data_IF_488517481668
#
_entry.id   IF_488517481668
#
_cell.length_a   1.000
_cell.length_b   1.000
_cell.length_c   1.000
_cell.angle_alpha   90.00
_cell.angle_beta   90.00
_cell.angle_gamma   90.00
#
_symmetry.space_group_name_H-M   'P 1'
#
loop_
_entity.id
_entity.type
_entity.pdbx_description
1 polymer ?
#
# COMPACT_ATOMS: atom_id res chain seq x y z
N UNK A 1 -2.12 34.49 -36.44
CA UNK A 1 -3.19 35.74 -36.20
C UNK A 1 -3.57 36.50 -37.47
N UNK A 2 -2.64 36.26 -38.84
CA UNK A 2 -3.27 36.52 -39.56
C UNK A 2 -4.43 36.63 -40.88
N UNK A 3 -4.67 34.91 -40.33
CA UNK A 3 -5.90 34.31 -41.09
C UNK A 3 -7.38 34.61 -40.27
N UNK A 4 -7.15 35.04 -38.81
CA UNK A 4 -8.39 35.47 -38.30
C UNK A 4 -8.84 36.34 -38.15
N UNK A 5 -7.95 37.52 -38.36
CA UNK A 5 -8.38 38.86 -38.66
C UNK A 5 -8.75 38.81 -40.09
N UNK A 6 -8.43 38.08 -40.95
CA UNK A 6 -8.74 38.53 -42.55
C UNK A 6 -9.96 37.29 -42.94
N UNK A 7 -10.25 36.37 -42.21
CA UNK A 7 -11.84 35.78 -42.55
C UNK A 7 -12.34 35.18 -41.20
N UNK A 8 -12.52 35.57 -40.15
CA UNK A 8 -13.15 35.48 -39.54
C UNK A 8 -13.20 33.58 -38.34
N UNK A 9 -12.91 34.15 -37.31
CA UNK A 9 -12.92 32.16 -36.17
C UNK A 9 -13.77 31.73 -36.78
N UNK A 10 -14.82 32.03 -37.22
CA UNK A 10 -15.98 31.08 -37.44
C UNK A 10 -15.32 30.09 -39.21
N UNK A 11 -15.52 30.81 -40.02
CA UNK A 11 -14.51 30.12 -41.19
C UNK A 11 -13.16 29.36 -41.14
N UNK A 12 -12.84 29.87 -40.27
CA UNK A 12 -11.34 28.85 -39.99
C UNK A 12 -11.37 27.62 -39.31
N UNK A 13 -12.35 27.23 -38.49
CA UNK A 13 -12.70 26.30 -37.41
C UNK A 13 -13.23 25.51 -38.51
N UNK A 14 -14.61 26.03 -39.43
CA UNK A 14 -15.36 25.06 -40.14
C UNK A 14 -14.10 24.74 -41.25
N UNK A 15 -13.51 25.19 -42.24
CA UNK A 15 -12.46 24.85 -42.81
C UNK A 15 -11.49 23.85 -42.15
N UNK A 16 -11.23 23.91 -40.63
CA UNK A 16 -10.42 23.19 -40.31
C UNK A 16 -11.46 21.79 -39.99
N UNK A 17 -12.62 22.09 -39.57
CA UNK A 17 -13.70 20.19 -39.66
C UNK A 17 -13.39 19.99 -40.78
N UNK A 18 -13.72 20.64 -41.72
CA UNK A 18 -14.12 20.01 -43.03
C UNK A 18 -12.36 19.27 -43.04
N UNK A 19 -11.35 19.76 -43.63
CA UNK A 19 -10.38 19.05 -43.89
C UNK A 19 -9.60 17.76 -42.42
N UNK A 20 -10.64 18.00 -41.19
CA UNK A 20 -10.47 16.53 -40.30
C UNK A 20 -11.15 15.49 -40.81
N UNK A 21 -12.21 16.00 -41.63
CA UNK A 21 -13.27 14.86 -42.19
C UNK A 21 -12.90 14.61 -44.10
N UNK A 22 -11.63 15.47 -44.49
CA UNK A 22 -11.22 15.11 -45.56
C UNK A 22 -10.04 14.00 -45.25
N UNK A 23 -9.07 13.78 -43.90
CA UNK A 23 -8.62 13.21 -43.68
C UNK A 23 -8.36 11.59 -42.88
N UNK A 24 -10.09 11.71 -42.95
CA UNK A 24 -10.78 10.54 -42.36
C UNK A 24 -10.79 10.96 -40.50
N UNK A 25 -10.45 11.71 -40.50
CA UNK A 25 -10.57 12.13 -38.58
C UNK A 25 -11.84 12.28 -38.06
N UNK A 26 -12.61 11.70 -38.81
CA UNK A 26 -14.47 12.18 -38.16
C UNK A 26 -14.86 12.36 -36.81
N UNK A 27 -14.21 11.81 -35.84
CA UNK A 27 -14.15 11.97 -34.52
C UNK A 27 -13.48 13.23 -34.03
N UNK A 28 -12.64 13.72 -34.65
CA UNK A 28 -12.25 15.47 -34.37
C UNK A 28 -12.95 15.69 -34.39
N UNK A 29 -13.55 16.30 -36.23
CA UNK A 29 -14.24 16.45 -36.59
C UNK A 29 -15.68 17.46 -36.02
N UNK A 30 -16.13 16.14 -35.16
CA UNK A 30 -17.54 16.01 -34.32
C UNK A 30 -16.84 16.59 -33.26
N UNK A 31 -16.25 16.25 -31.98
CA UNK A 31 -15.22 17.23 -31.20
C UNK A 31 -15.52 18.30 -31.19
N UNK A 32 -14.85 18.86 -32.23
CA UNK A 32 -15.09 20.52 -32.76
C UNK A 32 -16.36 21.49 -33.12
N UNK A 33 -16.86 20.68 -32.97
CA UNK A 33 -18.23 20.99 -33.78
C UNK A 33 -19.31 21.12 -32.45
N UNK A 34 -19.27 19.84 -31.55
CA UNK A 34 -19.73 19.80 -30.51
C UNK A 34 -19.46 20.91 -29.28
N UNK A 35 -18.21 21.28 -29.36
CA UNK A 35 -17.39 21.78 -28.70
C UNK A 35 -17.38 23.49 -29.25
N UNK A 36 -17.70 23.23 -30.38
CA UNK A 36 -18.21 24.84 -30.89
C UNK A 36 -19.70 25.19 -30.35
N UNK A 37 -20.93 24.20 -30.74
CA UNK A 37 -22.12 24.62 -30.34
C UNK A 37 -22.58 24.67 -29.07
N UNK A 38 -21.86 23.72 -28.09
CA UNK A 38 -21.77 23.95 -26.70
C UNK A 38 -22.03 25.05 -25.90
N UNK A 39 -22.63 25.45 -25.26
CA UNK A 39 -22.85 26.46 -24.12
C UNK A 39 -21.25 26.82 -23.05
N UNK A 40 -21.43 28.06 -22.92
CA UNK A 40 -20.32 28.42 -21.81
C UNK A 40 -20.16 27.34 -20.84
N UNK A 41 -21.42 27.12 -20.21
CA UNK A 41 -21.53 26.24 -18.86
C UNK A 41 -21.49 25.29 -19.43
N UNK A 42 -21.72 24.18 -20.51
CA UNK A 42 -21.13 22.90 -21.04
C UNK A 42 -20.00 22.35 -21.63
N UNK A 43 -19.09 23.46 -22.03
CA UNK A 43 -17.58 23.77 -21.86
C UNK A 43 -16.95 23.67 -21.18
N UNK A 44 -17.58 24.37 -19.93
CA UNK A 44 -16.75 24.40 -18.65
C UNK A 44 -17.38 22.87 -17.78
N UNK A 45 -18.71 22.16 -18.10
CA UNK A 45 -18.32 20.88 -17.16
C UNK A 45 -17.81 19.89 -18.09
N UNK A 46 -17.27 20.26 -19.81
CA UNK A 46 -16.63 19.17 -20.13
C UNK A 46 -14.92 19.27 -19.73
N UNK A 47 -14.82 20.45 -19.84
CA UNK A 47 -13.08 20.14 -19.43
C UNK A 47 -13.10 19.89 -17.96
N UNK A 48 -14.01 20.45 -16.82
CA UNK A 48 -14.23 19.62 -15.70
C UNK A 48 -14.47 18.24 -15.52
N UNK A 49 -14.98 17.88 -16.51
CA UNK A 49 -15.03 16.27 -16.62
C UNK A 49 -13.78 15.54 -17.32
N UNK A 50 -13.38 16.24 -18.08
CA UNK A 50 -11.92 16.17 -17.99
C UNK A 50 -11.12 15.93 -17.40
N UNK A 51 -10.59 16.62 -16.89
CA UNK A 51 -9.74 17.65 -16.29
C UNK A 51 -9.61 16.82 -14.53
N UNK A 52 -11.21 16.24 -14.22
CA UNK A 52 -11.34 16.09 -12.86
C UNK A 52 -11.92 14.57 -12.95
N UNK A 53 -11.83 13.84 -14.32
CA UNK A 53 -11.69 12.30 -14.73
C UNK A 53 -10.37 11.62 -15.06
N UNK A 54 -9.40 12.23 -15.04
CA UNK A 54 -8.33 10.39 -15.46
C UNK A 54 -9.23 9.86 -14.04
N UNK A 55 -9.43 8.59 -14.70
CA UNK A 55 -9.75 7.86 -13.53
C UNK A 55 -7.91 7.72 -12.68
N UNK A 56 -8.11 8.25 -11.82
CA UNK A 56 -6.79 8.73 -11.14
C UNK A 56 -7.12 7.42 -9.83
N UNK A 57 -7.19 6.32 -10.05
CA UNK A 57 -6.75 4.99 -9.27
C UNK A 57 -5.79 5.27 -8.14
N UNK A 58 -5.77 5.71 -7.45
CA UNK A 58 -5.04 6.39 -6.34
C UNK A 58 -4.42 5.31 -5.84
N UNK A 59 -3.05 4.80 -6.10
CA UNK A 59 -2.14 3.56 -5.62
C UNK A 59 -2.01 3.37 -4.17
N UNK A 60 -1.89 2.70 -3.82
CA UNK A 60 -2.19 1.94 -1.93
C UNK A 60 -0.70 2.60 -1.85
N UNK A 61 -0.73 3.24 -0.27
CA UNK A 61 0.74 3.06 0.33
C UNK A 61 1.35 2.03 0.29
N UNK A 62 2.27 2.23 1.21
CA UNK A 62 3.32 0.85 1.49
C UNK A 62 2.64 0.26 3.14
N UNK A 63 2.01 1.07 3.59
CA UNK A 63 1.38 0.50 4.72
C UNK A 63 0.07 -0.26 4.37
N UNK A 64 -0.95 -0.06 3.64
CA UNK A 64 -2.06 -0.16 3.19
C UNK A 64 -2.13 -1.45 2.20
N UNK A 65 -0.88 -1.39 1.40
CA UNK A 65 -0.51 -2.63 0.64
C UNK A 65 -0.19 -3.77 1.93
N UNK A 66 0.84 -3.34 3.09
CA UNK A 66 1.15 -4.70 3.67
C UNK A 66 -0.26 -5.06 4.73
N UNK A 67 -1.21 -4.17 5.19
CA UNK A 67 -2.56 -4.43 5.77
C UNK A 67 -3.32 -5.66 4.28
N UNK A 68 -3.16 -5.29 3.33
CA UNK A 68 -3.73 -6.15 2.68
C UNK A 68 -3.48 -7.44 2.80
N UNK A 69 -1.71 -7.48 2.43
CA UNK A 69 -1.20 -8.48 2.11
C UNK A 69 -1.56 -9.49 3.73
N UNK A 70 -1.26 -8.74 4.88
CA UNK A 70 -1.13 -9.59 5.74
C UNK A 70 -3.14 -9.99 6.04
N UNK A 71 -4.53 -9.14 6.07
CA UNK A 71 -5.67 -9.11 6.21
C UNK A 71 -6.19 -10.59 5.07
N UNK A 72 -5.79 -10.53 4.24
CA UNK A 72 -5.62 -11.55 2.76
C UNK A 72 -4.76 -12.93 3.09
N UNK A 73 -3.56 -12.83 4.20
CA UNK A 73 -2.98 -14.04 4.70
C UNK A 73 -2.04 -14.39 2.82
N UNK A 74 -1.75 -13.56 2.42
CA UNK A 74 -0.95 -13.76 1.16
C UNK A 74 0.30 -14.22 1.40
N UNK A 75 0.87 -14.85 0.33
CA UNK A 75 2.56 -15.23 -0.31
C UNK A 75 2.98 -14.22 -0.98
N UNK A 76 4.33 -14.55 -1.13
CA UNK A 76 5.01 -13.13 -1.59
C UNK A 76 4.67 -13.90 -3.26
N UNK A 77 4.75 -15.23 -3.80
CA UNK A 77 4.03 -15.03 -5.11
C UNK A 77 2.79 -15.19 -5.41
N UNK A 78 1.94 -15.22 -4.42
CA UNK A 78 0.26 -14.47 -4.65
C UNK A 78 -0.20 -13.42 -4.54
N UNK A 79 0.95 -12.32 -3.72
CA UNK A 79 1.05 -10.94 -4.07
C UNK A 79 1.68 -10.44 -5.07
N UNK A 80 2.77 -10.73 -6.10
CA UNK A 80 3.40 -11.30 -7.42
C UNK A 80 2.43 -11.41 -7.96
N UNK A 81 1.57 -12.42 -8.39
CA UNK A 81 -0.09 -12.73 -9.43
C UNK A 81 -0.49 -11.40 -9.22
N UNK A 82 -1.36 -11.05 -8.20
CA UNK A 82 -2.47 -10.31 -7.87
C UNK A 82 -1.79 -8.61 -8.78
N UNK A 83 -0.44 -8.30 -8.32
CA UNK A 83 0.10 -6.55 -8.56
C UNK A 83 0.25 -7.32 -10.42
N UNK A 84 0.51 -8.28 -10.75
CA UNK A 84 0.60 -8.50 -12.76
C UNK A 84 -0.76 -8.39 -13.37
N UNK A 85 -1.58 -9.44 -12.62
CA UNK A 85 -2.73 -9.22 -13.31
C UNK A 85 -3.70 -8.05 -12.98
N UNK A 86 -3.28 -7.23 -12.18
CA UNK A 86 -3.91 -5.65 -12.14
C UNK A 86 -3.03 -5.03 -12.89
N UNK A 87 -1.46 -4.92 -13.58
CA UNK A 87 -1.20 -4.60 -14.09
C UNK A 87 -1.13 -4.83 -15.68
N UNK A 88 -1.83 -6.24 -16.08
CA UNK A 88 -2.33 -6.17 -17.27
C UNK A 88 -3.28 -5.39 -17.72
N UNK A 89 -4.23 -4.75 -16.72
CA UNK A 89 -5.20 -4.38 -17.14
C UNK A 89 -5.11 -3.05 -17.02
N UNK A 90 -3.99 -2.44 -16.69
CA UNK A 90 -3.50 -1.02 -16.72
C UNK A 90 -3.57 -0.42 -15.71
N UNK A 91 -4.15 -1.32 -13.90
CA UNK A 91 -4.29 -1.05 -12.97
C UNK A 91 -2.82 -1.14 -11.53
N UNK A 92 -2.02 -0.29 -12.03
CA UNK A 92 -1.03 -0.57 -11.47
C UNK A 92 -0.72 0.14 -9.61
N UNK A 93 -1.68 -0.71 -9.52
CA UNK A 93 -2.47 0.23 -7.62
C UNK A 93 -1.13 -0.45 -6.92
N UNK A 94 -1.02 -1.66 -6.50
CA UNK A 94 0.40 -2.18 -5.59
C UNK A 94 1.46 -1.60 -5.44
N UNK A 95 1.97 -1.69 -4.74
CA UNK A 95 3.95 -1.03 -4.91
C UNK A 95 4.53 -2.42 -4.55
N UNK A 96 5.44 -2.17 -5.27
CA UNK A 96 6.31 -3.69 -5.29
C UNK A 96 6.77 -4.53 -4.38
N UNK A 97 7.22 -5.46 -4.01
CA UNK A 97 7.07 -6.41 -3.05
C UNK A 97 8.64 -6.28 -1.94
N UNK A 98 9.32 -5.59 -2.68
CA UNK A 98 10.83 -4.92 -1.88
C UNK A 98 10.44 -3.68 -0.95
N UNK A 99 9.56 -2.76 -1.44
CA UNK A 99 8.47 -1.42 -0.37
C UNK A 99 8.02 -2.09 0.50
N UNK A 100 7.21 -3.56 0.09
CA UNK A 100 6.45 -3.53 1.17
C UNK A 100 7.27 -4.75 2.64
N UNK A 101 7.99 -4.91 1.89
CA UNK A 101 9.57 -5.79 2.75
C UNK A 101 10.32 -4.54 3.80
N UNK A 102 10.70 -3.31 2.95
CA UNK A 102 10.86 -2.68 4.00
C UNK A 102 9.86 -2.03 4.86
N UNK A 103 8.81 -1.50 4.37
CA UNK A 103 7.50 -1.62 5.77
C UNK A 103 7.45 -2.69 6.53
N UNK A 104 7.64 -4.09 6.35
CA UNK A 104 7.55 -5.33 7.34
C UNK A 104 8.75 -4.89 8.49
N UNK A 105 9.76 -4.66 7.64
CA UNK A 105 11.13 -4.46 8.74
C UNK A 105 11.09 -3.06 9.69
N UNK A 106 9.94 -1.88 9.36
CA UNK A 106 10.01 -1.10 10.08
C UNK A 106 9.22 -1.42 11.02
N UNK A 107 8.47 -2.25 11.56
CA UNK A 107 7.40 -3.07 12.10
C UNK A 107 8.43 -4.06 13.04
N UNK A 108 9.35 -4.36 12.58
CA UNK A 108 10.35 -5.25 13.49
C UNK A 108 11.22 -4.10 15.37
N UNK A 109 11.37 -4.84 15.98
CA UNK A 109 12.18 -4.69 16.97
C UNK A 109 13.94 -4.80 16.16
N UNK A 110 14.81 -3.26 16.98
CA UNK A 110 16.48 -3.14 16.19
C UNK A 110 16.54 -5.04 16.13
N UNK A 111 17.63 -4.82 14.90
CA UNK A 111 18.18 -6.46 14.20
C UNK A 111 18.84 -7.09 15.48
N UNK A 112 19.51 -5.76 16.53
CA UNK A 112 20.69 -5.99 17.50
C UNK A 112 19.84 -6.91 18.56
N UNK A 113 18.40 -6.38 18.99
CA UNK A 113 17.54 -7.26 19.68
C UNK A 113 17.21 -8.68 19.46
N UNK A 114 17.21 -8.46 18.47
CA UNK A 114 16.87 -10.29 18.14
C UNK A 114 18.04 -11.49 17.70
N UNK A 115 17.78 -12.14 18.96
CA UNK A 115 18.11 -13.67 18.71
C UNK A 115 18.24 -14.66 18.10
N UNK A 116 18.15 -15.36 16.95
CA UNK A 116 18.45 -16.55 16.71
C UNK A 116 19.22 -17.33 16.44
N UNK A 117 18.55 -18.92 16.89
CA UNK A 117 19.43 -19.96 16.81
C UNK A 117 18.71 -20.85 15.99
N UNK A 118 19.35 -21.72 15.94
CA UNK A 118 18.57 -23.25 14.81
C UNK A 118 17.62 -23.62 15.47
N UNK A 119 17.34 -23.62 17.16
CA UNK A 119 16.26 -24.29 18.27
C UNK A 119 15.75 -22.98 18.89
N UNK A 120 15.85 -21.99 18.86
CA UNK A 120 14.95 -20.83 19.23
C UNK A 120 15.32 -19.72 18.76
N UNK A 121 14.15 -18.71 18.91
CA UNK A 121 14.18 -17.20 18.52
C UNK A 121 13.84 -16.73 20.10
N UNK A 122 14.40 -15.20 20.35
CA UNK A 122 14.37 -14.67 21.42
C UNK A 122 14.49 -13.35 20.89
N UNK A 123 13.82 -12.44 21.82
CA UNK A 123 13.96 -10.83 22.02
C UNK A 123 13.96 -10.21 23.34
N UNK A 124 14.77 -9.52 23.32
CA UNK A 124 15.25 -8.42 24.60
C UNK A 124 13.31 -8.13 24.61
N UNK A 125 13.38 -7.70 26.36
CA UNK A 125 12.15 -7.43 26.85
C UNK A 125 12.05 -6.06 26.28
N UNK A 126 13.19 -5.30 26.51
CA UNK A 126 13.25 -4.23 27.19
C UNK A 126 13.05 -2.99 25.57
N UNK A 127 13.89 -3.58 24.40
CA UNK A 127 13.58 -3.38 23.03
C UNK A 127 11.93 -3.98 22.81
N UNK A 128 12.09 -4.84 23.21
CA UNK A 128 10.21 -5.14 22.64
C UNK A 128 9.32 -4.20 23.02
N UNK A 129 9.41 -3.72 24.36
CA UNK A 129 8.29 -2.78 25.13
C UNK A 129 8.70 -1.48 24.19
N UNK A 130 9.72 -0.70 23.70
CA UNK A 130 9.78 0.21 23.23
C UNK A 130 9.36 0.77 22.14
N UNK A 131 10.11 -0.86 21.43
CA UNK A 131 9.65 -0.23 19.78
C UNK A 131 8.04 -0.78 19.98
N UNK A 132 7.74 -1.42 20.90
CA UNK A 132 5.99 -1.94 21.01
C UNK A 132 5.42 0.16 20.96
N UNK A 133 5.64 0.22 21.97
CA UNK A 133 5.24 1.88 22.50
C UNK A 133 5.42 2.84 21.56
N UNK A 134 6.88 2.93 20.99
CA UNK A 134 6.83 3.63 19.73
C UNK A 134 5.86 3.67 18.60
N UNK A 135 5.60 2.08 17.83
CA UNK A 135 4.41 2.40 17.14
C UNK A 135 3.49 2.95 17.71
N UNK A 136 2.79 2.60 18.73
CA UNK A 136 1.03 3.02 19.38
C UNK A 136 1.34 3.93 19.22
N UNK A 137 2.81 5.00 20.17
CA UNK A 137 2.65 6.73 19.73
C UNK A 137 2.59 7.31 18.39
N UNK A 138 2.41 6.54 17.38
CA UNK A 138 2.32 6.53 15.92
C UNK A 138 0.95 6.69 15.81
N UNK A 139 0.26 6.18 16.68
CA UNK A 139 -1.61 6.20 15.97
C UNK A 139 -1.78 7.53 16.59
N UNK A 140 -2.67 8.20 14.79
CA UNK A 140 -3.15 9.60 15.51
C UNK A 140 -3.82 9.99 16.41
N UNK A 141 -4.49 8.76 17.03
CA UNK A 141 -5.64 9.61 17.79
C UNK A 141 -4.85 9.47 19.57
N UNK A 142 -3.81 8.92 19.55
CA UNK A 142 -2.82 8.79 20.77
C UNK A 142 -1.76 9.91 20.74
N UNK A 143 -1.08 10.61 19.46
CA UNK A 143 -0.53 11.58 19.47
C UNK A 143 -1.03 13.05 19.56
N UNK A 144 -2.30 13.06 18.75
CA UNK A 144 -2.95 14.22 18.86
C UNK A 144 -3.33 14.93 20.41
N UNK A 145 -3.77 13.73 21.55
CA UNK A 145 -4.37 14.46 22.23
C UNK A 145 -3.37 15.01 23.86
N UNK A 146 -2.26 15.32 23.43
CA UNK A 146 -1.10 15.76 24.38
C UNK A 146 -1.10 15.41 25.48
N UNK A 147 -1.00 14.29 25.71
CA UNK A 147 -0.94 13.54 26.84
C UNK A 147 0.45 13.59 27.79
N UNK A 148 0.67 14.20 28.85
CA UNK A 148 1.92 14.29 29.78
C UNK A 148 2.67 13.08 29.79
N UNK A 149 1.71 12.27 30.42
CA UNK A 149 1.98 11.21 31.26
C UNK A 149 1.11 9.85 31.06
N UNK A 150 1.74 8.93 30.15
CA UNK A 150 0.67 7.66 29.85
C UNK A 150 1.55 6.39 30.89
N UNK A 151 0.69 5.24 31.53
CA UNK A 151 1.29 4.20 31.98
C UNK A 151 0.94 3.26 31.04
N UNK A 152 2.02 2.79 30.73
CA UNK A 152 1.81 0.91 30.02
C UNK A 152 1.60 -0.14 31.11
N UNK A 153 0.43 -0.78 31.32
CA UNK A 153 0.52 -2.06 31.54
C UNK A 153 0.57 -3.24 30.66
N UNK A 154 1.34 -3.77 31.36
CA UNK A 154 2.00 -5.54 30.25
C UNK A 154 1.95 -6.65 31.19
N UNK A 155 0.25 -7.46 30.27
CA UNK A 155 0.58 -8.80 30.65
C UNK A 155 1.11 -10.13 29.61
N UNK A 156 2.18 -10.65 30.55
CA UNK A 156 2.49 -11.67 29.50
C UNK A 156 2.41 -13.19 29.85
N UNK A 157 2.51 -14.27 29.71
CA UNK A 157 2.20 -15.69 30.07
C UNK A 157 3.07 -16.60 28.80
N UNK A 158 3.14 -17.66 28.59
CA UNK A 158 3.99 -18.60 27.38
C UNK A 158 2.97 -20.15 27.93
N UNK A 159 3.08 -20.48 26.82
CA UNK A 159 2.42 -21.85 26.46
C UNK A 159 2.61 -22.76 25.67
N UNK A 160 2.90 -24.06 25.65
CA UNK A 160 3.70 -25.44 25.01
C UNK A 160 2.65 -26.27 24.16
N UNK A 161 2.95 -26.59 22.73
CA UNK A 161 2.63 -27.27 22.21
C UNK A 161 3.29 -28.31 21.59
N UNK A 162 2.62 -29.65 21.40
CA UNK A 162 3.27 -30.71 20.79
C UNK A 162 2.49 -31.47 19.62
N UNK A 163 3.02 -32.09 18.52
CA UNK A 163 2.79 -32.65 17.33
C UNK A 163 2.65 -32.08 16.33
N UNK A 164 3.59 -30.81 16.60
CA UNK A 164 4.64 -30.32 15.26
C UNK A 164 5.07 -31.34 13.90
N UNK A 165 4.86 -30.96 12.85
CA UNK A 165 5.81 -31.71 11.63
C UNK A 165 7.05 -31.47 11.95
N UNK A 166 8.00 -32.40 12.27
CA UNK A 166 9.37 -32.13 12.22
C UNK A 166 9.96 -32.47 11.08
N UNK A 167 10.98 -31.59 10.67
CA UNK A 167 11.73 -31.35 9.75
C UNK A 167 13.01 -32.26 9.44
N UNK A 168 13.36 -32.35 8.47
CA UNK A 168 14.48 -33.24 8.29
C UNK A 168 15.71 -32.62 7.98
N UNK A 169 15.94 -31.60 8.94
CA UNK A 169 17.28 -30.56 9.05
C UNK A 169 18.09 -31.25 10.36
N UNK A 170 19.22 -31.70 10.06
CA UNK A 170 20.56 -31.82 10.50
C UNK A 170 20.48 -30.31 11.72
N UNK A 171 20.66 -30.79 12.83
CA UNK A 171 20.86 -29.42 14.09
C UNK A 171 22.24 -29.89 14.55
N UNK A 172 22.79 -28.78 14.77
CA UNK A 172 24.44 -28.72 14.80
C UNK A 172 24.70 -29.58 16.50
N UNK A 173 23.82 -29.22 17.18
CA UNK A 173 23.61 -29.38 19.02
C UNK A 173 23.15 -30.32 18.87
N UNK A 174 22.65 -31.29 18.03
CA UNK A 174 21.67 -32.72 18.67
C UNK A 174 22.55 -33.42 19.80
N UNK A 175 22.06 -32.86 20.92
CA UNK A 175 21.70 -34.16 22.04
C UNK A 175 20.35 -35.25 21.35
N UNK A 176 20.64 -36.73 21.58
CA UNK A 176 19.64 -37.63 21.00
C UNK A 176 17.87 -37.30 22.00
N UNK A 177 17.65 -36.11 22.57
CA UNK A 177 16.74 -35.44 22.94
C UNK A 177 16.09 -34.08 22.76
N UNK A 178 16.62 -34.08 21.22
CA UNK A 178 16.36 -32.20 20.68
C UNK A 178 15.53 -32.78 19.61
N UNK A 179 14.29 -32.66 19.38
CA UNK A 179 13.27 -32.13 18.45
C UNK A 179 12.16 -31.53 18.32
N UNK A 180 12.16 -30.71 17.09
CA UNK A 180 11.20 -29.91 16.47
C UNK A 180 9.59 -30.11 16.93
N UNK A 181 9.37 -31.12 17.39
CA UNK A 181 8.17 -31.71 17.24
C UNK A 181 6.95 -30.87 18.53
N UNK A 182 7.86 -30.46 19.64
CA UNK A 182 7.24 -29.97 20.60
C UNK A 182 7.77 -27.96 20.26
N UNK A 183 6.49 -27.03 20.89
CA UNK A 183 6.95 -25.52 20.46
C UNK A 183 6.71 -24.87 21.51
N UNK A 184 7.27 -23.99 22.09
CA UNK A 184 7.31 -23.30 23.49
C UNK A 184 7.48 -21.92 23.33
N UNK A 185 5.84 -21.08 23.11
CA UNK A 185 5.72 -19.35 22.91
C UNK A 185 5.94 -18.79 24.14
N UNK A 186 6.61 -17.38 24.51
CA UNK A 186 6.42 -16.32 25.08
C UNK A 186 5.73 -15.61 24.57
N UNK A 187 4.44 -15.21 24.67
CA UNK A 187 3.97 -14.03 24.88
C UNK A 187 3.72 -12.65 25.64
N UNK A 188 3.82 -11.65 25.15
CA UNK A 188 3.53 -10.37 26.20
C UNK A 188 2.11 -9.25 24.97
N UNK A 189 1.16 -9.16 25.41
CA UNK A 189 0.25 -8.33 25.09
C UNK A 189 -0.04 -6.78 26.03
N UNK A 190 0.01 -5.44 25.32
CA UNK A 190 0.46 -4.02 25.76
C UNK A 190 -0.55 -3.04 26.27
N UNK A 191 -1.31 -2.73 27.50
CA UNK A 191 -2.34 -2.02 27.13
C UNK A 191 -1.32 -0.51 27.60
N UNK A 192 -2.04 0.49 26.53
CA UNK A 192 -1.44 1.43 27.04
C UNK A 192 -2.82 2.81 27.71
N UNK A 193 -2.58 3.97 28.83
CA UNK A 193 -3.63 4.00 29.09
C UNK A 193 -3.25 5.42 29.79
N UNK A 194 -4.02 6.60 29.59
CA UNK A 194 -3.62 7.94 30.51
C UNK A 194 -4.78 8.48 31.28
N UNK A 195 -3.92 9.03 32.78
CA UNK A 195 -4.62 9.57 33.70
C UNK A 195 -5.54 10.80 33.32
#
# INVERSE_FOLDING_TARGET
MQLIQEYGLDCVLNAYAQELRSMGETEEATIVNIIRTASKNDKKKFLKFITENPEDVTPFTKEEALRTFIDLDLNKEQYGKLRMCLADKNCSVFPSYPTLAEAKKICYPPDSSITITNISAKVNLQDLLDHTVARILLIDSVYKNGLRQMKLFCKWGCDGSSGQSEYKQVLPEESDFTSDANLFIASLVLILTHR
#
